data_IF_232814931805
#
_entry.id   IF_232814931805
#
_cell.length_a   1.000
_cell.length_b   1.000
_cell.length_c   1.000
_cell.angle_alpha   90.00
_cell.angle_beta   90.00
_cell.angle_gamma   90.00
#
_symmetry.space_group_name_H-M   'P 1'
#
loop_
_entity.id
_entity.type
_entity.pdbx_description
1 polymer ?
#
# COMPACT_ATOMS: atom_id res chain seq x y z
N UNK A 1 45.29 26.41 -20.19
CA UNK A 1 44.38 26.33 -18.96
C UNK A 1 43.45 25.92 -18.75
N UNK A 2 43.28 24.80 -18.79
CA UNK A 2 42.08 23.68 -18.60
C UNK A 2 40.85 24.87 -17.39
N UNK A 3 39.82 24.80 -17.68
CA UNK A 3 39.05 25.66 -16.57
C UNK A 3 38.42 24.29 -15.65
N UNK A 4 38.73 24.85 -13.95
CA UNK A 4 38.78 23.79 -13.10
C UNK A 4 37.13 23.44 -13.29
N UNK A 5 36.54 21.99 -13.54
CA UNK A 5 35.62 21.20 -13.85
C UNK A 5 34.69 21.16 -12.60
N UNK A 6 35.16 22.11 -11.56
CA UNK A 6 34.22 22.22 -10.35
C UNK A 6 33.75 24.11 -9.93
N UNK A 7 32.38 24.06 -10.26
CA UNK A 7 31.71 25.65 -9.67
C UNK A 7 32.17 25.96 -7.83
N UNK A 8 32.67 26.85 -8.52
CA UNK A 8 33.29 28.02 -7.78
C UNK A 8 32.48 27.82 -5.85
N UNK A 9 31.25 27.87 -6.11
CA UNK A 9 30.13 28.07 -5.16
C UNK A 9 30.13 26.32 -4.40
N UNK A 10 30.25 25.48 -4.90
CA UNK A 10 30.90 24.05 -4.43
C UNK A 10 31.65 24.10 -3.53
N UNK A 11 32.60 24.29 -4.09
CA UNK A 11 34.07 24.28 -3.24
C UNK A 11 34.17 24.91 -2.14
N UNK A 12 33.70 26.34 -2.25
CA UNK A 12 33.38 27.31 -1.02
C UNK A 12 32.45 26.61 -0.19
N UNK A 13 31.11 26.37 -0.49
CA UNK A 13 30.35 25.76 0.47
C UNK A 13 30.90 24.44 1.32
N UNK A 14 31.89 23.64 0.49
CA UNK A 14 33.14 22.36 1.30
C UNK A 14 33.95 22.55 2.19
N UNK A 15 34.51 23.92 2.01
CA UNK A 15 35.52 24.43 2.79
C UNK A 15 34.66 25.29 3.84
N UNK A 16 34.02 26.09 3.78
CA UNK A 16 33.39 26.59 4.72
C UNK A 16 32.67 25.65 5.71
N UNK A 17 31.70 24.97 5.43
CA UNK A 17 31.04 24.26 6.24
C UNK A 17 31.79 23.20 7.20
N UNK A 18 31.82 23.22 8.64
CA UNK A 18 32.46 22.47 9.60
C UNK A 18 32.41 21.33 9.46
N UNK A 19 33.49 20.29 9.78
CA UNK A 19 32.62 18.84 9.62
C UNK A 19 33.22 18.47 8.07
N UNK A 20 32.76 18.62 7.15
CA UNK A 20 32.71 18.25 5.97
C UNK A 20 33.93 18.89 5.43
N UNK A 21 35.13 19.66 5.91
CA UNK A 21 36.10 20.69 5.22
C UNK A 21 37.12 19.39 5.25
N UNK A 22 37.34 18.59 6.39
CA UNK A 22 38.00 17.58 6.61
C UNK A 22 38.08 16.42 5.93
N UNK A 23 36.64 16.06 5.07
CA UNK A 23 36.39 15.00 4.22
C UNK A 23 36.47 15.70 2.80
N UNK A 24 36.83 14.20 1.96
CA UNK A 24 37.52 14.43 0.56
C UNK A 24 35.98 14.65 -0.10
N UNK A 25 35.53 15.40 -0.56
CA UNK A 25 34.45 15.17 -1.44
C UNK A 25 33.76 13.98 -2.18
N UNK A 26 34.93 13.81 -2.90
CA UNK A 26 34.84 12.52 -4.04
C UNK A 26 34.58 11.41 -3.05
N UNK A 27 35.10 10.65 -2.29
CA UNK A 27 34.77 9.62 -1.15
C UNK A 27 33.27 9.84 -0.77
N UNK A 28 32.83 10.95 -0.19
CA UNK A 28 31.53 11.03 0.35
C UNK A 28 30.58 10.74 -0.99
N UNK A 29 30.77 11.41 -2.04
CA UNK A 29 30.10 11.01 -3.17
C UNK A 29 30.13 9.75 -3.33
N UNK A 30 31.22 8.60 -3.58
CA UNK A 30 31.35 6.95 -3.69
C UNK A 30 30.04 6.85 -2.77
N UNK A 31 30.70 6.52 -2.01
CA UNK A 31 29.85 6.16 -0.35
C UNK A 31 28.40 6.17 -0.86
N UNK A 32 28.04 7.82 -1.27
CA UNK A 32 26.38 7.82 -1.42
C UNK A 32 25.82 7.10 -2.36
N UNK A 33 26.77 6.91 -3.73
CA UNK A 33 26.32 6.14 -4.60
C UNK A 33 25.91 4.78 -4.41
N UNK A 34 27.00 3.96 -3.65
CA UNK A 34 27.38 2.99 -3.49
C UNK A 34 25.74 2.84 -2.20
N UNK A 35 25.86 4.04 -1.39
CA UNK A 35 24.09 3.68 -0.15
C UNK A 35 23.43 3.50 -1.24
N UNK A 36 22.78 4.30 -2.15
CA UNK A 36 21.86 4.40 -3.07
C UNK A 36 22.22 2.98 -3.91
N UNK A 37 23.11 2.42 -4.60
CA UNK A 37 23.15 1.17 -5.45
C UNK A 37 22.75 0.07 -4.47
N UNK A 38 22.82 0.26 -3.01
CA UNK A 38 22.59 -0.96 -1.90
C UNK A 38 21.53 -0.73 -1.64
N UNK A 39 20.73 0.29 -1.37
CA UNK A 39 19.23 0.56 -1.26
C UNK A 39 18.59 0.16 -2.51
N UNK A 40 18.41 -0.27 -3.71
CA UNK A 40 18.04 -0.18 -4.99
C UNK A 40 18.35 -1.60 -5.06
N UNK A 41 19.55 -2.54 -4.76
CA UNK A 41 19.49 -3.61 -4.99
C UNK A 41 18.57 -4.26 -3.79
N UNK A 42 18.55 -3.36 -2.56
CA UNK A 42 18.04 -4.27 -1.20
C UNK A 42 16.35 -4.23 -1.68
N UNK A 43 15.96 -2.97 -2.16
CA UNK A 43 14.49 -2.86 -3.00
C UNK A 43 14.37 -3.59 -3.56
N UNK A 44 15.13 -4.11 -5.03
CA UNK A 44 14.67 -5.10 -6.46
C UNK A 44 14.53 -6.23 -6.01
N UNK A 45 15.46 -6.88 -4.56
CA UNK A 45 15.04 -7.96 -4.42
C UNK A 45 14.25 -7.93 -3.30
N UNK A 46 13.68 -7.20 -2.82
CA UNK A 46 12.42 -7.50 -1.49
C UNK A 46 10.69 -7.11 -2.47
N UNK A 47 11.11 -6.17 -3.60
CA UNK A 47 9.69 -6.67 -4.42
C UNK A 47 9.13 -7.78 -4.85
N UNK A 48 9.88 -9.16 -5.39
CA UNK A 48 9.10 -10.32 -5.44
C UNK A 48 8.53 -10.80 -4.25
N UNK A 49 9.09 -10.17 -2.84
CA UNK A 49 8.36 -10.63 -1.68
C UNK A 49 7.69 -9.59 -1.41
N UNK A 50 7.62 -8.11 -1.49
CA UNK A 50 6.26 -7.13 -1.25
C UNK A 50 4.83 -7.44 -2.04
N UNK A 51 5.35 -7.60 -3.51
CA UNK A 51 4.20 -7.47 -4.42
C UNK A 51 3.03 -8.98 -3.54
N UNK A 52 4.11 -10.24 -3.37
CA UNK A 52 3.33 -11.35 -3.32
C UNK A 52 2.78 -10.76 -1.72
N UNK A 53 2.66 -10.35 -0.84
CA UNK A 53 2.25 -9.92 0.65
C UNK A 53 1.44 -8.90 0.22
N UNK A 54 1.63 -7.98 -0.61
CA UNK A 54 0.49 -6.80 -0.76
C UNK A 54 -0.76 -7.00 -1.76
N UNK A 55 -0.15 -8.23 -2.59
CA UNK A 55 -1.57 -9.13 -3.09
C UNK A 55 -2.18 -9.63 -2.21
N UNK A 56 -2.00 -10.22 -1.57
CA UNK A 56 -2.46 -11.32 -0.24
C UNK A 56 -3.51 -9.96 0.69
N UNK A 57 -2.34 -9.08 1.02
CA UNK A 57 -3.43 -7.77 1.89
C UNK A 57 -4.61 -7.32 1.15
N UNK A 58 -4.35 -6.66 0.09
CA UNK A 58 -5.04 -6.12 -0.99
C UNK A 58 -6.47 -6.93 -1.57
N UNK A 59 -6.43 -8.84 -1.37
CA UNK A 59 -7.41 -9.00 -1.62
C UNK A 59 -8.42 -9.26 -0.33
N UNK A 60 -7.50 -9.51 1.01
CA UNK A 60 -8.14 -9.32 2.46
C UNK A 60 -8.80 -7.88 2.74
N UNK A 61 -7.81 -6.72 2.33
CA UNK A 61 -8.94 -5.93 2.47
C UNK A 61 -10.12 -5.77 1.63
N UNK A 62 -9.93 -6.28 0.19
CA UNK A 62 -10.84 -6.43 -0.38
C UNK A 62 -12.39 -6.97 0.18
N UNK A 63 -12.10 -8.19 0.20
CA UNK A 63 -13.54 -9.26 0.78
C UNK A 63 -13.60 -8.27 2.05
N UNK A 64 -13.30 -7.50 3.12
CA UNK A 64 -13.45 -7.27 4.23
C UNK A 64 -14.44 -6.10 3.80
N UNK A 65 -14.37 -5.47 2.38
CA UNK A 65 -15.35 -4.32 2.09
C UNK A 65 -16.47 -4.80 1.60
N UNK A 66 -16.21 -6.17 0.70
CA UNK A 66 -17.43 -6.46 0.30
C UNK A 66 -18.14 -7.25 1.49
N UNK A 67 -17.86 -7.92 2.66
CA UNK A 67 -18.38 -7.83 3.82
C UNK A 67 -19.33 -6.77 4.29
N UNK A 68 -18.66 -6.14 4.50
CA UNK A 68 -19.08 -4.31 4.79
C UNK A 68 -20.17 -4.12 3.83
N UNK A 69 -20.39 -4.20 2.61
CA UNK A 69 -21.38 -3.76 1.41
C UNK A 69 -22.43 -4.68 1.57
N UNK A 70 -22.40 -6.08 2.19
CA UNK A 70 -23.08 -6.69 2.25
C UNK A 70 -23.96 -6.87 3.90
N UNK A 71 -23.22 -6.21 4.43
CA UNK A 71 -23.81 -6.24 5.82
C UNK A 71 -24.65 -4.58 6.15
N UNK A 72 -24.26 -3.70 5.11
CA UNK A 72 -24.77 -2.59 4.70
C UNK A 72 -26.16 -3.10 4.05
N UNK A 73 -26.35 -3.88 2.95
CA UNK A 73 -27.44 -3.83 2.18
C UNK A 73 -28.13 -4.76 3.10
N UNK A 74 -27.98 -5.84 4.03
CA UNK A 74 -29.03 -6.66 4.58
C UNK A 74 -29.98 -5.34 5.66
N UNK A 75 -28.76 -4.58 6.19
CA UNK A 75 -29.24 -3.66 7.30
C UNK A 75 -30.67 -2.49 6.80
N UNK A 76 -30.40 -1.90 5.32
CA UNK A 76 -30.95 -1.71 4.28
C UNK A 76 -32.49 -2.46 4.16
N UNK A 77 -32.05 -3.54 3.78
CA UNK A 77 -33.54 -4.55 3.59
C UNK A 77 -34.23 -4.53 4.21
N UNK A 78 -34.14 -4.49 5.55
CA UNK A 78 -34.84 -4.27 6.33
C UNK A 78 -36.02 -2.49 6.35
N UNK A 79 -35.22 -1.33 6.00
CA UNK A 79 -35.98 0.15 5.76
C UNK A 79 -36.67 -0.06 4.60
N UNK A 80 -36.51 -1.08 2.99
CA UNK A 80 -36.71 -1.17 2.20
C UNK A 80 -38.18 -2.15 2.11
N UNK A 81 -38.49 -3.11 3.20
CA UNK A 81 -39.39 -3.75 3.65
C UNK A 81 -40.64 -2.55 4.22
N UNK A 82 -39.81 -1.92 4.65
CA UNK A 82 -40.76 -0.80 5.56
C UNK A 82 -41.30 0.11 4.82
N UNK A 83 -40.83 0.42 3.84
CA UNK A 83 -41.18 1.53 3.30
C UNK A 83 -41.91 1.23 1.78
N UNK A 84 -42.25 -0.01 1.61
CA UNK A 84 -43.03 -0.99 0.96
C UNK A 84 -42.61 -0.70 -0.23
N UNK A 85 -41.15 -0.95 -0.52
CA UNK A 85 -40.52 -1.14 -1.77
C UNK A 85 -39.87 -2.48 -2.28
N UNK A 86 -40.43 -3.09 -1.31
CA UNK A 86 -40.07 -4.64 -1.69
C UNK A 86 -41.21 -5.43 -0.92
N UNK A 87 -41.82 -6.37 -1.71
CA UNK A 87 -42.75 -7.62 -1.16
C UNK A 87 -42.09 -8.26 -0.04
N UNK A 88 -43.11 -8.87 0.63
CA UNK A 88 -42.36 -9.80 1.77
C UNK A 88 -41.84 -10.86 1.49
N UNK A 89 -41.96 -11.70 0.41
CA UNK A 89 -41.28 -12.96 -0.14
C UNK A 89 -39.79 -12.65 -0.69
N UNK A 90 -39.63 -11.14 -1.27
CA UNK A 90 -38.72 -10.91 -2.19
C UNK A 90 -37.72 -10.56 -1.42
N UNK A 91 -37.92 -10.05 0.08
CA UNK A 91 -37.65 -9.53 1.34
C UNK A 91 -36.99 -11.22 1.93
N UNK A 92 -37.68 -12.09 2.06
CA UNK A 92 -37.32 -13.30 2.62
C UNK A 92 -35.75 -13.97 1.34
N UNK A 93 -36.17 -13.78 0.05
CA UNK A 93 -35.10 -14.45 -1.00
C UNK A 93 -33.99 -13.59 -0.86
N UNK A 94 -33.92 -12.31 -0.63
CA UNK A 94 -33.10 -11.97 -0.91
C UNK A 94 -31.87 -11.93 0.28
N UNK A 95 -32.62 -11.71 1.49
CA UNK A 95 -32.11 -12.08 2.98
C UNK A 95 -31.47 -13.59 2.58
N UNK A 96 -31.93 -14.72 2.28
CA UNK A 96 -31.11 -15.43 2.38
C UNK A 96 -29.90 -15.97 1.35
N UNK A 97 -30.00 -15.36 0.51
CA UNK A 97 -28.90 -15.21 -0.65
C UNK A 97 -27.79 -14.38 0.33
N UNK A 98 -27.94 -12.90 0.60
CA UNK A 98 -27.09 -12.57 1.04
C UNK A 98 -26.67 -13.24 2.42
N UNK A 99 -27.18 -13.92 2.90
CA UNK A 99 -26.55 -14.29 4.21
C UNK A 99 -25.91 -15.36 3.27
N UNK A 100 -26.02 -16.03 2.51
CA UNK A 100 -25.25 -17.15 1.89
C UNK A 100 -23.93 -16.66 1.09
N UNK A 101 -23.66 -15.50 0.58
CA UNK A 101 -22.91 -14.87 -0.32
C UNK A 101 -22.05 -14.33 1.40
N UNK A 102 -22.72 -13.70 2.50
CA UNK A 102 -21.54 -13.61 4.11
C UNK A 102 -20.83 -14.81 4.16
N UNK A 103 -21.87 -15.97 4.37
CA UNK A 103 -21.13 -17.12 4.67
C UNK A 103 -20.03 -17.56 4.12
N UNK A 104 -20.19 -17.55 2.58
CA UNK A 104 -18.79 -17.69 1.40
C UNK A 104 -17.80 -17.07 1.75
N UNK A 105 -18.15 -15.75 1.70
CA UNK A 105 -17.07 -14.58 2.01
C UNK A 105 -16.68 -14.55 3.36
N UNK A 106 -17.52 -15.09 4.73
CA UNK A 106 -16.38 -15.04 5.97
C UNK A 106 -16.06 -16.38 5.74
N UNK A 107 -15.90 -17.47 5.21
CA UNK A 107 -15.29 -19.02 4.87
C UNK A 107 -13.98 -18.59 3.64
N UNK A 108 -14.30 -18.09 3.09
CA UNK A 108 -12.99 -17.14 2.50
C UNK A 108 -11.65 -16.56 3.22
N UNK A 109 -12.40 -15.94 4.36
CA UNK A 109 -11.27 -14.63 5.37
C UNK A 109 -11.22 -15.54 5.98
N UNK A 110 -11.56 -16.56 6.54
CA UNK A 110 -11.09 -17.74 7.81
C UNK A 110 -9.61 -18.21 7.08
N UNK A 111 -9.54 -18.41 5.61
CA UNK A 111 -8.22 -18.77 5.12
C UNK A 111 -7.15 -18.16 5.45
N UNK A 112 -7.68 -16.62 5.63
CA UNK A 112 -6.48 -16.14 5.90
C UNK A 112 -6.13 -15.25 7.51
N UNK A 113 -6.70 -16.35 8.54
CA UNK A 113 -6.66 -16.06 9.53
C UNK A 113 -6.23 -17.24 10.50
#
# INVERSE_FOLDING_TARGET
MAPAYHPEWLVKFWLTTPGLNMVNPHYLLIALAAVIALVWFLRKRRMPAEDMIGEEDQLFKHLLLRKKVIEGELAGLEARLSAAEITEENYKLLKLDYQSHLAEVSKELEQYT
#
